data_IF_719231421858
#
_entry.id   IF_719231421858
#
_cell.length_a   1.000
_cell.length_b   1.000
_cell.length_c   1.000
_cell.angle_alpha   90.00
_cell.angle_beta   90.00
_cell.angle_gamma   90.00
#
_symmetry.space_group_name_H-M   'P 1'
#
loop_
_entity.id
_entity.type
_entity.pdbx_description
1 polymer ?
#
# COMPACT_ATOMS: atom_id res chain seq x y z
N UNK A 1 -12.26 -20.37 24.27
CA UNK A 1 -11.06 -20.35 23.83
C UNK A 1 -10.81 -20.20 22.61
N UNK A 2 -10.51 -19.36 21.77
CA UNK A 2 -9.52 -19.90 20.39
C UNK A 2 -8.53 -20.53 20.66
N UNK A 3 -8.08 -21.47 19.93
CA UNK A 3 -6.54 -22.33 19.86
C UNK A 3 -5.84 -21.31 18.58
N UNK A 4 -4.42 -20.56 19.08
CA UNK A 4 -3.38 -19.81 18.51
C UNK A 4 -2.92 -21.21 17.97
N UNK A 5 -3.15 -21.36 16.35
CA UNK A 5 -3.02 -22.03 15.39
C UNK A 5 -1.58 -21.72 15.04
N UNK A 6 -0.83 -21.11 15.13
CA UNK A 6 0.79 -20.58 15.03
C UNK A 6 1.33 -18.57 15.39
N UNK A 7 2.20 -18.74 15.13
CA UNK A 7 3.14 -17.30 15.35
C UNK A 7 3.56 -17.02 14.36
N UNK A 8 2.73 -16.04 13.59
CA UNK A 8 3.28 -14.94 12.74
C UNK A 8 4.12 -14.15 13.35
N UNK A 9 5.97 -13.46 12.81
CA UNK A 9 6.50 -13.26 13.38
C UNK A 9 5.99 -11.67 12.88
N UNK A 10 5.58 -10.89 13.59
CA UNK A 10 4.70 -9.80 13.09
C UNK A 10 4.99 -7.99 12.40
N UNK A 11 5.05 -8.73 11.17
CA UNK A 11 5.31 -7.38 9.99
C UNK A 11 6.67 -7.61 9.10
N UNK A 12 6.27 -8.51 7.72
CA UNK A 12 7.17 -8.44 6.88
C UNK A 12 7.34 -7.53 6.42
N UNK A 13 8.37 -6.90 6.13
CA UNK A 13 8.84 -5.58 5.00
C UNK A 13 8.47 -6.06 3.89
N UNK A 14 7.43 -5.02 3.10
CA UNK A 14 7.31 -4.74 1.79
C UNK A 14 7.26 -3.76 1.51
N UNK A 15 7.21 -3.76 -0.43
CA UNK A 15 6.90 -2.75 -1.03
C UNK A 15 5.25 -3.00 -1.50
N UNK A 16 5.35 -2.85 -3.12
CA UNK A 16 3.66 -2.98 -3.76
C UNK A 16 3.27 -4.32 -4.05
N UNK A 17 4.46 -5.27 -3.45
CA UNK A 17 4.10 -6.95 -4.09
C UNK A 17 3.77 -7.36 -2.52
N UNK A 18 2.48 -8.34 -2.22
CA UNK A 18 2.65 -9.40 -1.40
C UNK A 18 3.72 -9.65 -0.73
N UNK A 19 4.39 -9.68 0.55
CA UNK A 19 5.53 -10.43 0.41
C UNK A 19 5.99 -11.53 0.79
N UNK A 20 7.07 -12.17 0.18
CA UNK A 20 7.36 -13.67 0.48
C UNK A 20 6.37 -14.44 -1.00
N UNK A 21 6.28 -13.65 -2.12
CA UNK A 21 5.64 -14.07 -3.64
C UNK A 21 7.26 -13.99 -3.98
N UNK A 22 6.86 -15.47 -5.41
CA UNK A 22 7.80 -14.50 -6.86
C UNK A 22 8.19 -13.19 -7.04
N UNK A 23 7.04 -12.14 -6.32
CA UNK A 23 7.10 -11.40 -7.47
C UNK A 23 7.61 -9.92 -6.59
N UNK A 24 7.51 -10.08 -5.45
CA UNK A 24 8.65 -9.49 -4.72
C UNK A 24 10.07 -9.63 -4.15
N UNK A 25 10.27 -8.34 -3.56
CA UNK A 25 11.96 -8.32 -3.41
C UNK A 25 12.14 -8.97 -2.16
N UNK A 26 12.83 -9.49 -1.87
CA UNK A 26 13.40 -10.00 -0.82
C UNK A 26 13.54 -9.18 0.40
N UNK A 27 13.79 -9.91 1.53
CA UNK A 27 14.19 -8.62 3.01
C UNK A 27 15.26 -7.98 2.77
N UNK A 28 16.50 -8.61 2.16
CA UNK A 28 17.56 -8.11 2.04
C UNK A 28 17.67 -6.67 0.73
N UNK A 29 17.07 -6.60 -0.53
CA UNK A 29 16.93 -6.44 -0.89
C UNK A 29 16.23 -5.09 -0.77
N UNK A 30 15.06 -5.24 0.08
CA UNK A 30 14.48 -4.03 0.70
C UNK A 30 15.19 -3.41 1.26
N UNK A 31 15.80 -3.63 2.23
CA UNK A 31 16.70 -3.39 3.48
C UNK A 31 17.35 -2.19 2.51
N UNK A 32 17.96 -2.68 1.48
CA UNK A 32 19.30 -1.79 0.63
C UNK A 32 18.65 -0.57 0.40
N UNK A 33 17.26 -0.46 -0.04
CA UNK A 33 16.84 0.75 -0.23
C UNK A 33 16.72 1.80 0.59
N UNK A 34 16.66 2.88 0.46
CA UNK A 34 16.30 3.73 1.28
C UNK A 34 14.90 4.04 1.61
N UNK A 35 14.74 4.37 2.36
CA UNK A 35 13.55 4.86 3.01
C UNK A 35 13.14 2.99 4.45
N UNK A 36 13.64 2.39 3.18
CA UNK A 36 13.27 0.66 4.48
C UNK A 36 14.52 0.41 5.19
N UNK A 37 16.15 1.08 4.75
CA UNK A 37 17.27 0.60 5.17
C UNK A 37 17.17 0.83 6.98
N UNK A 38 18.04 0.30 8.07
CA UNK A 38 18.50 0.38 8.95
C UNK A 38 19.90 0.79 9.17
N UNK A 39 20.30 2.11 10.44
CA UNK A 39 19.29 2.40 11.16
C UNK A 39 18.82 3.61 10.19
N UNK A 40 17.64 3.95 10.34
CA UNK A 40 16.94 5.27 10.16
C UNK A 40 17.24 6.74 10.15
N UNK A 41 18.73 6.84 10.26
CA UNK A 41 19.19 8.33 10.34
C UNK A 41 19.21 8.69 9.32
N UNK A 42 19.77 8.15 8.04
CA UNK A 42 20.36 8.58 6.60
C UNK A 42 18.95 9.15 6.64
N UNK A 43 17.88 8.26 6.23
CA UNK A 43 16.67 8.49 5.34
C UNK A 43 16.08 9.56 5.76
N UNK A 44 15.58 10.14 7.58
CA UNK A 44 15.31 11.02 8.48
C UNK A 44 16.16 12.36 7.93
N UNK A 45 17.38 12.14 7.69
CA UNK A 45 18.25 13.70 7.87
C UNK A 45 17.88 13.71 6.05
N UNK A 46 18.18 12.94 5.27
CA UNK A 46 17.33 13.20 4.01
C UNK A 46 16.07 13.67 3.86
N UNK A 47 14.87 13.28 4.28
CA UNK A 47 13.39 13.47 3.78
C UNK A 47 13.61 15.06 5.01
N UNK A 48 14.21 15.64 6.08
CA UNK A 48 14.50 16.95 6.48
C UNK A 48 14.78 17.85 5.15
N UNK A 49 16.07 17.27 4.57
CA UNK A 49 16.59 18.58 3.37
C UNK A 49 15.91 18.57 2.53
N UNK A 50 15.27 17.48 2.04
CA UNK A 50 14.22 17.39 1.32
C UNK A 50 12.69 18.48 1.34
N UNK A 51 12.69 18.56 2.67
CA UNK A 51 11.62 19.16 3.38
C UNK A 51 12.20 20.99 3.65
N UNK A 52 12.89 20.86 3.94
CA UNK A 52 14.00 22.76 3.53
C UNK A 52 13.91 22.98 2.47
N UNK A 53 14.66 22.01 1.60
CA UNK A 53 14.93 22.24 0.28
C UNK A 53 13.58 23.15 -0.55
N UNK A 54 12.13 21.84 -0.17
CA UNK A 54 10.95 22.35 -0.67
C UNK A 54 9.78 23.57 -0.02
N UNK A 55 10.24 24.00 1.00
CA UNK A 55 9.59 25.03 1.92
C UNK A 55 10.42 25.98 2.83
N UNK A 56 11.50 25.41 2.82
CA UNK A 56 12.17 26.31 3.62
C UNK A 56 12.88 25.49 4.95
N UNK A 57 13.91 26.26 5.37
CA UNK A 57 14.56 25.69 6.46
C UNK A 57 13.44 25.66 7.43
N UNK A 58 13.07 24.70 8.12
CA UNK A 58 12.51 24.54 9.67
C UNK A 58 10.93 24.75 9.32
N UNK A 59 10.73 25.08 7.86
CA UNK A 59 9.11 25.24 7.51
C UNK A 59 8.74 24.66 7.35
N UNK A 60 7.44 23.65 8.04
CA UNK A 60 6.81 22.28 7.97
C UNK A 60 5.26 22.61 7.97
N UNK A 61 4.49 22.20 7.10
CA UNK A 61 3.10 21.73 6.57
C UNK A 61 2.33 20.63 7.67
N UNK A 62 1.21 21.49 7.77
CA UNK A 62 -0.07 20.93 8.42
C UNK A 62 -1.10 19.84 7.43
N UNK A 63 -0.67 18.50 8.21
CA UNK A 63 -1.95 17.84 7.32
C UNK A 63 -2.93 16.78 7.98
N UNK A 64 -3.51 16.43 7.25
CA UNK A 64 -5.60 15.69 7.84
C UNK A 64 -5.17 14.85 7.47
N UNK A 65 -4.93 13.73 8.29
CA UNK A 65 -5.13 12.02 8.08
C UNK A 65 -6.82 11.77 8.01
N UNK A 66 -7.19 11.40 6.59
CA UNK A 66 -8.76 10.99 6.74
C UNK A 66 -9.34 9.62 6.94
N UNK A 67 -9.82 8.93 7.75
CA UNK A 67 -9.79 7.44 8.15
C UNK A 67 -11.40 7.25 8.10
N UNK A 68 -11.91 5.78 7.67
CA UNK A 68 -13.09 5.05 8.40
C UNK A 68 -12.96 5.30 9.47
N UNK A 69 -14.02 4.89 10.27
CA UNK A 69 -14.11 4.27 11.44
C UNK A 69 -13.28 2.96 12.31
N UNK A 70 -12.41 2.13 11.78
CA UNK A 70 -12.14 1.53 12.02
C UNK A 70 -10.99 0.79 12.66
N UNK A 71 -11.04 0.55 14.02
CA UNK A 71 -9.32 0.65 14.89
C UNK A 71 -8.49 0.70 13.79
N UNK A 72 -8.23 -0.37 13.04
CA UNK A 72 -6.26 -0.53 12.65
C UNK A 72 -6.55 0.80 11.69
N UNK A 73 -7.26 1.77 11.35
CA UNK A 73 -6.91 2.38 10.50
C UNK A 73 -6.72 4.06 11.33
N UNK A 74 -7.71 3.98 12.38
CA UNK A 74 -7.68 4.82 13.02
C UNK A 74 -6.18 4.72 13.87
N UNK A 75 -5.51 3.46 14.13
CA UNK A 75 -4.27 3.25 14.99
C UNK A 75 -3.53 3.60 13.78
N UNK A 76 -3.54 3.39 12.68
CA UNK A 76 -2.38 3.82 11.35
C UNK A 76 -2.40 4.75 11.64
N UNK A 77 -2.74 6.05 11.23
CA UNK A 77 -3.22 7.70 10.84
C UNK A 77 -2.24 7.52 12.32
N UNK A 78 -2.41 8.10 13.49
CA UNK A 78 -1.67 7.72 15.09
C UNK A 78 -0.39 7.48 15.00
N UNK A 79 -0.01 6.38 14.58
CA UNK A 79 1.14 5.62 14.36
C UNK A 79 1.78 7.13 13.10
N UNK A 80 1.51 7.24 11.91
CA UNK A 80 2.35 8.18 11.32
C UNK A 80 2.43 9.42 11.63
N UNK A 81 1.20 9.95 12.11
CA UNK A 81 1.50 10.98 12.87
C UNK A 81 2.60 10.91 13.98
N UNK A 82 2.59 10.17 14.86
CA UNK A 82 3.77 10.20 16.21
C UNK A 82 5.15 10.20 15.34
N UNK A 83 5.45 9.87 14.16
CA UNK A 83 6.54 9.41 12.99
C UNK A 83 6.76 10.83 12.36
N UNK A 84 5.78 11.55 11.95
CA UNK A 84 6.21 12.59 11.08
C UNK A 84 6.34 14.00 12.46
N UNK A 85 5.90 13.81 13.42
CA UNK A 85 6.20 15.21 14.36
C UNK A 85 7.30 14.79 15.16
N UNK A 86 7.97 13.46 15.71
CA UNK A 86 8.87 12.99 16.35
C UNK A 86 10.06 13.29 15.06
N UNK A 87 9.95 12.72 13.69
CA UNK A 87 11.28 12.78 12.85
C UNK A 87 11.58 13.77 12.20
N UNK A 88 10.17 14.60 11.07
CA UNK A 88 10.03 15.79 10.44
C UNK A 88 9.46 17.23 11.24
N UNK A 89 8.81 17.00 12.28
CA UNK A 89 8.41 18.21 12.73
C UNK A 89 6.97 18.83 12.29
N UNK A 90 6.41 18.35 11.50
CA UNK A 90 5.21 17.95 10.54
C UNK A 90 3.91 17.68 12.16
N UNK A 91 2.70 18.78 11.77
CA UNK A 91 1.34 18.53 12.14
C UNK A 91 0.25 17.95 12.07
N UNK A 92 -0.11 16.89 12.34
CA UNK A 92 -0.72 15.65 11.47
C UNK A 92 -2.04 16.00 12.32
N UNK A 93 -3.18 15.26 11.28
CA UNK A 93 -4.97 15.52 12.73
C UNK A 93 -5.53 14.69 11.94
N UNK A 94 -6.49 13.81 12.83
CA UNK A 94 -7.07 13.08 12.54
C UNK A 94 -8.73 13.38 12.11
N UNK A 95 -9.40 12.68 10.83
CA UNK A 95 -10.74 12.98 10.09
C UNK A 95 -11.52 11.91 10.39
N UNK A 96 -12.01 11.51 11.10
CA UNK A 96 -12.70 10.30 11.25
C UNK A 96 -13.69 10.27 10.40
N UNK A 97 -14.41 9.43 9.94
CA UNK A 97 -15.76 9.56 9.37
C UNK A 97 -16.43 7.90 9.24
N UNK A 98 -17.71 8.19 8.81
CA UNK A 98 -18.30 6.76 8.87
C UNK A 98 -18.05 6.11 7.15
N UNK A 99 -18.12 4.92 6.93
CA UNK A 99 -17.58 4.88 5.85
C UNK A 99 -18.14 5.26 4.89
N UNK A 100 -19.43 5.34 4.40
CA UNK A 100 -19.99 6.19 3.51
C UNK A 100 -19.83 7.55 2.62
N UNK A 101 -19.93 7.83 4.29
CA UNK A 101 -19.35 9.47 3.84
C UNK A 101 -17.77 9.44 3.30
N UNK A 102 -16.95 9.02 3.88
CA UNK A 102 -15.68 9.27 3.82
C UNK A 102 -15.70 8.93 1.89
N UNK A 103 -16.26 7.69 1.72
CA UNK A 103 -16.62 7.35 -0.04
C UNK A 103 -16.11 8.50 -0.67
N UNK A 104 -17.45 9.19 -0.37
CA UNK A 104 -18.00 10.78 -1.01
C UNK A 104 -16.91 11.65 -0.98
N UNK A 105 -16.33 11.67 0.19
CA UNK A 105 -15.32 12.90 0.31
C UNK A 105 -14.41 12.32 -0.74
N UNK A 106 -13.65 10.92 -0.78
CA UNK A 106 -12.49 10.61 -1.48
C UNK A 106 -12.96 10.87 -3.18
N UNK A 107 -14.52 10.49 -3.29
CA UNK A 107 -14.57 10.54 -4.91
C UNK A 107 -14.78 11.93 -4.86
N UNK A 108 -14.88 12.86 -4.71
CA UNK A 108 -14.98 14.66 -4.57
C UNK A 108 -13.55 14.92 -4.63
N UNK A 109 -12.21 14.43 -4.27
CA UNK A 109 -11.06 14.88 -3.84
C UNK A 109 -11.35 15.58 -2.22
N UNK A 110 -11.76 15.91 -1.80
CA UNK A 110 -11.99 16.64 -0.15
C UNK A 110 -11.06 15.50 0.96
N UNK A 111 -9.80 15.26 0.66
CA UNK A 111 -8.81 14.93 1.50
C UNK A 111 -7.41 15.60 1.23
N UNK A 112 -6.58 15.54 1.87
CA UNK A 112 -5.36 15.72 2.16
C UNK A 112 -4.39 14.17 1.83
N UNK A 113 -4.79 13.53 2.97
CA UNK A 113 -4.49 12.45 3.01
C UNK A 113 -4.97 11.37 3.10
N UNK A 114 -5.28 10.30 2.75
CA UNK A 114 -6.47 8.74 3.11
C UNK A 114 -5.31 8.03 3.77
N UNK A 115 -5.99 7.19 4.72
CA UNK A 115 -5.28 6.00 5.20
C UNK A 115 -6.16 4.97 5.59
N UNK A 116 -6.06 3.38 4.29
CA UNK A 116 -6.85 2.82 4.18
C UNK A 116 -6.23 1.57 3.60
N UNK A 117 -6.96 0.61 3.19
CA UNK A 117 -6.74 -0.79 2.18
C UNK A 117 -7.19 -0.26 1.49
N UNK A 118 -5.97 -0.26 0.05
CA UNK A 118 -5.84 0.24 -0.92
C UNK A 118 -5.74 -0.90 -2.10
N UNK A 119 -4.68 -1.74 -1.62
CA UNK A 119 -3.90 -2.61 -2.37
C UNK A 119 -4.63 -4.25 -2.08
N UNK A 120 -4.73 -4.41 -3.14
CA UNK A 120 -5.05 -6.40 -3.25
C UNK A 120 -4.83 -6.96 -4.61
N UNK A 121 -4.58 -8.20 -4.31
CA UNK A 121 -4.37 -8.92 -5.33
C UNK A 121 -4.97 -10.50 -5.61
N UNK A 122 -5.36 -11.11 -6.04
CA UNK A 122 -6.68 -12.31 -6.24
C UNK A 122 -5.69 -13.35 -6.21
N UNK A 123 -4.34 -13.46 -6.78
CA UNK A 123 -3.51 -14.67 -7.54
C UNK A 123 -1.88 -14.43 -7.07
N UNK A 124 -1.69 -13.01 -6.44
CA UNK A 124 -0.37 -12.52 -6.07
C UNK A 124 0.70 -12.29 -7.46
N UNK A 125 0.14 -11.89 -9.03
CA UNK A 125 0.25 -11.58 -9.81
C UNK A 125 0.45 -10.13 -10.11
N UNK A 126 1.64 -9.42 -10.88
CA UNK A 126 1.42 -8.28 -10.63
C UNK A 126 0.60 -7.34 -11.37
N UNK A 127 0.12 -8.31 -13.06
CA UNK A 127 -0.88 -7.81 -13.43
C UNK A 127 -2.34 -7.31 -12.60
N UNK A 128 -2.61 -8.07 -11.47
CA UNK A 128 -3.84 -8.05 -10.99
C UNK A 128 -3.96 -6.91 -9.92
N UNK A 129 -2.74 -6.56 -9.99
CA UNK A 129 -2.09 -4.88 -8.83
C UNK A 129 -2.39 -3.81 -9.79
N UNK A 130 -1.51 -4.07 -11.15
CA UNK A 130 -0.96 -2.66 -12.07
C UNK A 130 -2.10 -1.99 -12.72
N UNK A 131 -2.66 -2.96 -12.95
CA UNK A 131 -4.36 -2.70 -13.89
C UNK A 131 -4.99 -2.26 -12.94
N UNK A 132 -5.59 -2.60 -11.79
CA UNK A 132 -6.66 -1.92 -10.94
C UNK A 132 -5.91 -0.75 -10.14
N UNK A 133 -4.51 -0.33 -10.20
CA UNK A 133 -4.38 0.39 -9.34
C UNK A 133 -3.29 1.47 -10.05
N UNK A 134 -3.00 1.50 -10.93
CA UNK A 134 -2.05 1.93 -12.39
C UNK A 134 -2.96 2.40 -13.16
N UNK A 135 -3.15 1.76 -14.24
CA UNK A 135 -3.74 1.81 -15.47
C UNK A 135 -4.61 2.60 -15.41
N UNK A 136 -4.92 4.12 -16.17
CA UNK A 136 -5.60 5.07 -15.76
C UNK A 136 -7.04 4.93 -16.24
N UNK A 137 -7.23 3.73 -17.41
CA UNK A 137 -8.50 3.46 -17.77
C UNK A 137 -9.16 2.71 -16.94
N UNK A 138 -8.42 1.98 -16.33
CA UNK A 138 -9.11 1.00 -14.93
C UNK A 138 -9.23 1.12 -13.66
N UNK A 139 -8.93 2.12 -13.14
CA UNK A 139 -8.77 3.10 -11.78
C UNK A 139 -9.90 2.88 -11.22
N UNK A 140 -10.56 2.96 -10.25
CA UNK A 140 -11.76 3.13 -9.13
C UNK A 140 -11.62 5.08 -9.64
N UNK A 141 -13.45 5.47 -9.58
CA UNK A 141 -13.65 6.95 -9.89
C UNK A 141 -12.40 7.18 -8.48
N UNK A 142 -12.91 6.54 -7.02
CA UNK A 142 -11.93 7.84 -5.95
C UNK A 142 -11.11 7.90 -6.60
N UNK A 143 -10.01 6.68 -7.07
CA UNK A 143 -8.33 6.52 -6.98
C UNK A 143 -8.07 7.25 -8.33
N UNK A 144 -8.61 7.62 -9.39
CA UNK A 144 -8.30 8.60 -10.71
C UNK A 144 -8.33 10.19 -9.83
N UNK A 145 -8.79 10.72 -8.55
CA UNK A 145 -8.84 12.24 -8.21
C UNK A 145 -7.20 11.93 -7.42
N UNK A 146 -6.81 10.76 -6.96
CA UNK A 146 -5.37 10.94 -6.59
C UNK A 146 -4.13 11.18 -7.47
N UNK A 147 -4.70 10.23 -8.68
CA UNK A 147 -3.72 10.74 -9.73
C UNK A 147 -3.92 12.23 -10.35
N UNK A 148 -4.48 12.95 -10.49
CA UNK A 148 -4.73 14.18 -10.70
C UNK A 148 -3.49 14.89 -10.85
N UNK A 149 -2.88 15.39 -10.13
CA UNK A 149 -1.43 15.71 -9.97
C UNK A 149 -0.37 14.85 -10.83
N UNK A 150 -0.66 13.65 -11.05
CA UNK A 150 0.59 12.66 -11.59
C UNK A 150 0.22 12.27 -13.32
N UNK A 151 -0.87 12.75 -13.69
CA UNK A 151 -2.13 11.63 -15.13
C UNK A 151 -0.93 12.33 -16.44
N UNK A 152 -0.35 13.93 -16.69
CA UNK A 152 0.69 14.43 -17.46
C UNK A 152 1.56 14.21 -17.17
N UNK A 153 2.69 13.57 -16.22
CA UNK A 153 3.50 13.51 -16.13
C UNK A 153 4.82 12.29 -17.16
N UNK A 154 5.48 13.12 -17.39
CA UNK A 154 6.57 12.00 -18.19
C UNK A 154 6.72 10.62 -17.61
N UNK A 155 6.39 10.38 -16.37
CA UNK A 155 6.87 9.74 -15.42
C UNK A 155 5.91 8.26 -15.50
N UNK A 156 4.66 8.84 -15.20
CA UNK A 156 3.30 8.34 -14.96
C UNK A 156 2.78 7.74 -16.57
N UNK A 157 3.16 8.45 -17.51
CA UNK A 157 3.23 8.03 -18.89
C UNK A 157 3.98 6.52 -19.21
N UNK A 158 4.85 7.17 -18.80
CA UNK A 158 6.28 6.05 -18.82
C UNK A 158 5.68 4.59 -18.00
N UNK A 159 5.06 4.91 -17.00
CA UNK A 159 4.86 3.55 -15.83
C UNK A 159 3.88 2.94 -16.30
N UNK A 160 2.79 3.90 -16.90
CA UNK A 160 2.06 3.25 -17.54
C UNK A 160 2.26 1.48 -18.76
N UNK A 161 3.10 2.45 -19.88
CA UNK A 161 3.68 1.76 -21.08
C UNK A 161 4.48 0.70 -20.56
N UNK A 162 5.63 1.05 -19.66
CA UNK A 162 6.42 -0.25 -19.14
C UNK A 162 5.72 -1.17 -18.29
N UNK A 163 4.38 -1.11 -17.55
CA UNK A 163 3.18 -1.99 -17.20
C UNK A 163 3.00 -2.87 -18.23
N UNK A 164 2.58 -2.13 -19.11
CA UNK A 164 1.59 -3.05 -21.11
C UNK A 164 2.97 -4.02 -21.30
N UNK A 165 3.96 -3.63 -21.07
CA UNK A 165 5.25 -4.36 -22.05
C UNK A 165 5.44 -5.43 -20.94
N UNK A 166 5.95 -4.85 -19.65
CA UNK A 166 5.82 -6.36 -18.15
C UNK A 166 4.74 -7.48 -18.81
N UNK A 167 3.66 -6.75 -18.74
CA UNK A 167 2.35 -7.94 -18.87
C UNK A 167 2.55 -8.92 -20.13
N UNK A 168 2.95 -8.50 -21.31
CA UNK A 168 3.45 -9.42 -22.51
C UNK A 168 4.66 -9.97 -22.38
N UNK A 169 5.59 -9.94 -21.08
CA UNK A 169 6.78 -10.89 -21.20
C UNK A 169 6.63 -11.98 -20.55
N UNK A 170 7.03 -12.85 -21.42
CA UNK A 170 6.69 -14.80 -21.27
C UNK A 170 7.80 -15.40 -20.38
N UNK A 171 9.14 -14.62 -20.69
CA UNK A 171 10.09 -15.38 -19.62
C UNK A 171 10.05 -14.96 -18.27
N UNK A 172 9.57 -15.79 -16.97
CA UNK A 172 9.22 -15.07 -15.77
C UNK A 172 10.47 -14.60 -15.04
N UNK A 173 11.56 -14.81 -14.83
CA UNK A 173 13.02 -14.09 -14.28
C UNK A 173 12.63 -12.73 -15.08
N UNK A 174 13.04 -12.41 -16.52
CA UNK A 174 12.74 -11.17 -17.06
C UNK A 174 11.87 -10.81 -16.78
N UNK A 175 10.58 -10.89 -16.70
CA UNK A 175 9.21 -10.45 -15.70
C UNK A 175 9.05 -9.72 -14.48
N UNK A 176 10.16 -10.61 -13.88
CA UNK A 176 10.05 -10.81 -12.60
C UNK A 176 10.98 -9.25 -12.22
N UNK A 177 12.26 -8.82 -13.27
CA UNK A 177 12.97 -8.19 -13.02
C UNK A 177 12.41 -6.84 -13.22
N UNK A 178 11.84 -6.82 -14.48
CA UNK A 178 10.83 -5.41 -14.95
C UNK A 178 9.83 -5.38 -13.75
N UNK A 179 9.22 -6.39 -13.18
CA UNK A 179 8.09 -5.60 -11.88
C UNK A 179 8.96 -5.32 -10.57
N UNK A 180 10.31 -5.39 -10.33
CA UNK A 180 11.29 -4.88 -9.54
C UNK A 180 11.38 -3.33 -9.87
N UNK A 181 11.60 -3.10 -11.12
CA UNK A 181 11.99 -1.44 -11.41
C UNK A 181 10.63 -0.75 -11.49
N UNK A 182 9.29 -1.68 -11.81
CA UNK A 182 8.36 -0.71 -11.73
C UNK A 182 7.85 -0.76 -10.31
N UNK A 183 8.09 -1.75 -9.36
CA UNK A 183 8.09 -0.74 -8.02
C UNK A 183 8.40 0.21 -7.63
N UNK A 184 9.60 0.72 -7.82
CA UNK A 184 10.75 1.65 -8.02
C UNK A 184 10.14 2.88 -8.54
N UNK A 185 9.62 2.23 -9.84
CA UNK A 185 9.02 3.55 -10.57
C UNK A 185 7.64 4.11 -10.22
N UNK A 186 7.36 3.07 -9.17
CA UNK A 186 5.78 3.35 -8.92
C UNK A 186 6.19 4.29 -7.55
N UNK A 187 7.36 4.02 -6.74
CA UNK A 187 6.98 4.77 -5.57
C UNK A 187 8.26 6.13 -5.98
N UNK A 188 8.77 6.62 -6.87
CA UNK A 188 9.24 7.72 -7.16
C UNK A 188 7.82 8.82 -7.54
N UNK A 189 6.74 8.07 -8.21
CA UNK A 189 5.59 9.19 -8.42
C UNK A 189 5.11 9.71 -7.32
N UNK A 190 5.44 9.00 -6.08
CA UNK A 190 4.84 8.89 -4.73
C UNK A 190 3.01 10.11 -4.06
N UNK A 191 2.44 9.06 -5.13
CA UNK A 191 1.32 9.66 -5.16
C UNK A 191 0.13 9.03 -3.85
N UNK A 192 1.00 7.82 -3.19
CA UNK A 192 0.79 6.98 -1.86
C UNK A 192 2.12 5.69 -2.02
N UNK A 193 2.25 5.40 -0.42
CA UNK A 193 3.23 4.78 -0.19
C UNK A 193 2.50 3.30 0.85
N UNK A 194 3.37 2.58 -0.35
CA UNK A 194 2.82 1.37 0.61
C UNK A 194 3.20 1.12 2.15
N UNK A 195 2.27 1.04 3.31
CA UNK A 195 2.79 0.85 5.08
C UNK A 195 2.70 -0.68 5.41
N UNK A 196 2.23 -1.06 5.55
CA UNK A 196 2.33 -3.02 5.79
C UNK A 196 1.20 -3.73 5.00
N UNK A 197 1.21 -4.95 4.68
CA UNK A 197 0.97 -6.14 4.42
C UNK A 197 -0.14 -6.77 5.61
N UNK A 198 -1.57 -6.76 5.26
CA UNK A 198 -2.23 -7.05 6.24
C UNK A 198 -2.48 -8.49 5.42
N UNK A 199 -2.73 -9.30 6.74
CA UNK A 199 -3.27 -10.99 7.02
C UNK A 199 -4.48 -10.71 7.36
N UNK A 200 -5.63 -11.10 6.73
CA UNK A 200 -6.76 -11.36 6.92
C UNK A 200 -7.06 -12.51 7.96
N UNK A 201 -7.31 -12.86 9.10
CA UNK A 201 -7.47 -13.65 9.92
C UNK A 201 -9.12 -14.19 10.12
N UNK A 202 -9.60 -14.94 9.17
CA UNK A 202 -11.12 -15.15 9.59
C UNK A 202 -11.25 -15.87 10.46
N UNK A 203 -12.46 -15.68 11.09
CA UNK A 203 -12.91 -16.61 12.17
C UNK A 203 -13.98 -17.23 11.91
N UNK A 204 -14.45 -18.34 12.02
CA UNK A 204 -15.59 -19.33 12.15
C UNK A 204 -16.06 -20.04 12.91
N UNK A 205 -17.10 -20.29 13.41
CA UNK A 205 -18.16 -21.50 13.98
C UNK A 205 -17.05 -22.81 14.22
N UNK A 206 -16.95 -23.73 15.37
CA UNK A 206 -16.67 -25.31 15.17
C UNK A 206 -17.07 -25.54 14.59
N UNK A 207 -18.75 -25.62 14.18
CA UNK A 207 -19.38 -26.50 13.19
C UNK A 207 -18.97 -26.08 11.85
N UNK A 208 -17.98 -25.04 11.21
CA UNK A 208 -17.68 -24.42 9.67
C UNK A 208 -16.44 -25.79 9.88
N UNK A 209 -16.75 -26.75 8.74
CA UNK A 209 -15.68 -27.95 8.37
C UNK A 209 -15.34 -27.51 7.02
N UNK A 210 -13.77 -28.16 6.37
CA UNK A 210 -13.82 -27.78 5.12
C UNK A 210 -13.73 -26.67 4.24
N UNK A 211 -13.44 -25.73 5.20
CA UNK A 211 -12.98 -24.35 5.02
C UNK A 211 -11.40 -24.53 4.73
N UNK A 212 -10.70 -23.55 4.08
CA UNK A 212 -9.41 -23.60 3.79
C UNK A 212 -8.95 -21.73 3.26
N UNK A 213 -8.24 -21.47 4.48
CA UNK A 213 -7.55 -19.99 3.39
C UNK A 213 -6.36 -20.45 2.84
N UNK A 214 -6.32 -19.89 1.66
CA UNK A 214 -5.12 -19.51 0.60
C UNK A 214 -4.16 -18.68 1.24
N UNK A 215 -3.09 -18.61 0.12
CA UNK A 215 -1.89 -17.32 0.24
C UNK A 215 -2.70 -16.12 0.42
N UNK A 216 -4.10 -15.85 -0.58
CA UNK A 216 -4.32 -14.63 -1.11
C UNK A 216 -5.35 -14.44 -0.30
N UNK A 217 -5.29 -14.44 1.40
CA UNK A 217 -7.12 -14.59 1.89
C UNK A 217 -8.32 -13.66 1.94
N UNK A 218 -7.68 -12.32 1.08
CA UNK A 218 -8.61 -11.15 1.14
C UNK A 218 -10.01 -11.65 -0.10
N UNK A 219 -9.57 -12.16 -1.05
CA UNK A 219 -10.15 -13.07 -2.35
C UNK A 219 -10.59 -14.02 -2.48
N UNK A 220 -9.77 -14.68 -1.53
CA UNK A 220 -10.23 -16.75 -1.61
C UNK A 220 -11.21 -16.50 -0.49
N UNK A 221 -11.42 -15.51 0.61
CA UNK A 221 -12.74 -15.86 1.52
C UNK A 221 -14.02 -16.22 1.11
N UNK A 222 -14.15 -16.02 -0.09
CA UNK A 222 -15.65 -16.28 -0.36
C UNK A 222 -16.04 -17.51 -1.56
N UNK A 223 -14.72 -17.86 -2.26
CA UNK A 223 -14.74 -19.05 -3.35
C UNK A 223 -14.55 -20.31 -2.80
N UNK A 224 -15.29 -20.60 -1.70
CA UNK A 224 -14.94 -21.69 -1.14
C UNK A 224 -16.29 -21.89 -0.22
N UNK A 225 -17.44 -21.47 0.07
CA UNK A 225 -18.29 -21.89 0.68
C UNK A 225 -19.38 -22.90 0.27
N UNK A 226 -19.12 -23.15 -1.36
CA UNK A 226 -19.85 -24.29 -2.17
C UNK A 226 -19.03 -25.70 -1.79
N UNK A 227 -17.75 -25.56 -0.81
CA UNK A 227 -17.10 -26.84 -0.58
C UNK A 227 -17.59 -27.17 1.33
N UNK A 228 -17.76 -26.09 2.03
CA UNK A 228 -17.85 -26.31 3.23
C UNK A 228 -19.09 -27.04 3.73
N UNK A 229 -18.92 -27.70 5.19
CA UNK A 229 -19.59 -28.22 5.50
C UNK A 229 -19.86 -28.56 7.35
#
# INVERSE_FOLDING_TARGET
>A
AFNEAGSTAGVKHAAWMPPGTFWAFSDEELLALPGWRQPKDEDIAEANRLLDEALGAGERFEAVCSVSNSQMYIDGCLFLQDQVKKNLGMQMTLDIGEGAVNSEKYKAGNYQMKYGSAQETSVGDPDDHYYEEIIYEYLSTSDKYAYTAVLDTPEYVKLQADIVTQSAELDPVKRQQMNYQLELDQLELSYAMPYAWTIIFPGWTKAVRGWNQFDFGSQSKWTQWERVW
#
